data_IF_517380344357
#
_entry.id   IF_517380344357
#
_cell.length_a   1.000
_cell.length_b   1.000
_cell.length_c   1.000
_cell.angle_alpha   90.00
_cell.angle_beta   90.00
_cell.angle_gamma   90.00
#
_symmetry.space_group_name_H-M   'P 1'
#
loop_
_entity.id
_entity.type
_entity.pdbx_description
1 polymer ?
#
# COMPACT_ATOMS: atom_id res chain seq x y z
N UNK A 1 -14.59 -26.26 -40.70
CA UNK A 1 -13.96 -27.00 -39.90
C UNK A 1 -13.47 -26.13 -38.56
N UNK A 2 -15.21 -25.85 -38.13
CA UNK A 2 -14.58 -25.04 -36.90
C UNK A 2 -13.72 -24.76 -35.83
N UNK A 3 -13.15 -24.03 -35.18
CA UNK A 3 -12.59 -23.50 -34.20
C UNK A 3 -13.14 -22.41 -33.75
N UNK A 4 -13.86 -21.92 -33.45
CA UNK A 4 -14.80 -20.85 -32.76
C UNK A 4 -15.31 -20.82 -31.07
N UNK A 5 -14.96 -22.08 -30.76
CA UNK A 5 -15.42 -22.73 -29.22
C UNK A 5 -13.81 -22.25 -28.01
N UNK A 6 -13.88 -21.40 -27.26
CA UNK A 6 -12.92 -21.58 -26.15
C UNK A 6 -12.77 -20.12 -25.50
N UNK A 7 -13.95 -19.56 -25.58
CA UNK A 7 -13.51 -18.35 -24.47
C UNK A 7 -15.56 -17.96 -24.57
N UNK A 8 -15.53 -18.76 -23.86
CA UNK A 8 -16.63 -18.17 -22.47
C UNK A 8 -16.51 -18.74 -21.45
N UNK A 9 -15.57 -17.61 -20.68
CA UNK A 9 -16.08 -17.51 -19.35
C UNK A 9 -16.84 -17.99 -18.72
N UNK A 10 -16.68 -18.68 -17.54
CA UNK A 10 -18.21 -19.27 -17.06
C UNK A 10 -19.32 -18.13 -16.24
N UNK A 11 -20.07 -18.41 -16.88
CA UNK A 11 -21.26 -17.46 -15.86
C UNK A 11 -21.07 -16.91 -14.80
N UNK A 12 -20.90 -18.08 -14.02
CA UNK A 12 -20.57 -17.67 -12.40
C UNK A 12 -19.12 -16.92 -12.22
N UNK A 13 -17.95 -17.04 -13.02
CA UNK A 13 -17.25 -15.91 -13.05
C UNK A 13 -17.35 -14.58 -13.40
N UNK A 14 -18.45 -14.03 -14.28
CA UNK A 14 -19.20 -12.96 -14.77
C UNK A 14 -19.66 -12.40 -13.32
N UNK A 15 -20.45 -13.46 -12.91
CA UNK A 15 -21.63 -13.06 -11.69
C UNK A 15 -20.62 -12.81 -10.75
N UNK A 16 -19.54 -13.33 -9.93
CA UNK A 16 -18.98 -13.00 -9.32
C UNK A 16 -17.97 -11.83 -9.33
N UNK A 17 -17.62 -11.78 -10.83
CA UNK A 17 -16.97 -10.50 -10.84
C UNK A 17 -17.87 -9.21 -10.94
N UNK A 18 -19.08 -9.21 -11.48
CA UNK A 18 -20.12 -8.28 -11.01
C UNK A 18 -20.60 -8.30 -9.53
N UNK A 19 -20.82 -8.97 -8.79
CA UNK A 19 -21.05 -8.92 -7.04
C UNK A 19 -19.74 -8.58 -6.49
N UNK A 20 -18.49 -8.38 -7.25
CA UNK A 20 -17.06 -7.38 -6.69
C UNK A 20 -17.02 -6.15 -6.91
N UNK A 21 -17.74 -5.95 -7.99
CA UNK A 21 -17.50 -4.69 -8.83
C UNK A 21 -18.71 -3.95 -7.94
N UNK A 22 -19.84 -4.36 -7.85
CA UNK A 22 -21.02 -4.05 -6.89
C UNK A 22 -20.91 -3.22 -5.46
N UNK A 23 -19.59 -4.27 -4.82
CA UNK A 23 -19.51 -4.53 -3.66
C UNK A 23 -18.34 -2.97 -3.43
N UNK A 24 -17.67 -2.62 -4.27
CA UNK A 24 -16.71 -1.17 -4.28
C UNK A 24 -17.55 -0.12 -4.40
N UNK A 25 -18.82 -0.25 -5.13
CA UNK A 25 -19.22 1.37 -5.73
C UNK A 25 -20.21 1.95 -4.15
N UNK A 26 -20.84 1.13 -3.64
CA UNK A 26 -21.47 1.36 -2.30
C UNK A 26 -20.43 0.95 -1.32
N UNK A 27 -20.20 1.52 -0.41
CA UNK A 27 -18.97 1.19 0.80
C UNK A 27 -20.01 1.69 1.76
N UNK A 28 -20.71 0.69 2.34
CA UNK A 28 -20.98 1.15 3.84
C UNK A 28 -19.72 1.96 4.77
N UNK A 29 -20.19 2.61 5.51
CA UNK A 29 -19.53 3.86 6.65
C UNK A 29 -19.07 2.80 7.74
N UNK A 30 -19.94 1.20 8.31
CA UNK A 30 -19.53 0.40 8.88
C UNK A 30 -18.39 -0.34 7.66
N UNK A 31 -18.67 -0.93 7.05
CA UNK A 31 -17.25 -1.52 5.88
C UNK A 31 -15.93 -1.08 6.34
N UNK A 32 -16.05 0.45 5.84
CA UNK A 32 -14.88 1.38 5.90
C UNK A 32 -14.32 1.45 7.28
N UNK A 33 -15.14 1.80 8.46
CA UNK A 33 -14.42 1.61 10.02
C UNK A 33 -13.95 0.43 10.06
N UNK A 34 -14.56 -0.75 9.80
CA UNK A 34 -13.77 -2.04 9.89
C UNK A 34 -13.01 -2.44 9.24
N UNK A 35 -12.35 -1.55 7.75
CA UNK A 35 -11.21 -1.61 7.42
C UNK A 35 -10.27 -0.94 7.74
N UNK A 36 -10.45 0.22 8.39
CA UNK A 36 -9.54 1.32 8.65
C UNK A 36 -9.56 0.57 10.35
N UNK A 37 -10.01 -0.17 11.58
CA UNK A 37 -9.64 -0.63 12.33
C UNK A 37 -8.76 -2.25 12.36
N UNK A 38 -8.78 -2.49 11.02
CA UNK A 38 -8.25 -4.15 10.47
C UNK A 38 -6.98 -4.22 10.82
N UNK A 39 -6.53 -4.77 12.00
CA UNK A 39 -4.91 -5.19 12.30
C UNK A 39 -4.12 -5.83 11.07
N UNK A 40 -5.15 -6.63 10.35
CA UNK A 40 -4.54 -7.34 9.94
C UNK A 40 -4.07 -6.91 8.59
N UNK A 41 -4.78 -6.13 8.14
CA UNK A 41 -4.76 -5.29 6.39
C UNK A 41 -3.20 -4.14 7.07
N UNK A 42 -3.36 -3.37 8.01
CA UNK A 42 -2.49 -2.92 8.67
C UNK A 42 -1.11 -3.55 8.66
N UNK A 43 -0.66 -4.43 9.19
CA UNK A 43 0.21 -5.27 9.07
C UNK A 43 0.97 -6.14 7.70
N UNK A 44 -0.12 -5.75 6.72
CA UNK A 44 0.21 -6.15 5.46
C UNK A 44 0.74 -5.45 4.08
N UNK A 45 0.22 -4.08 4.86
CA UNK A 45 0.81 -2.83 4.35
C UNK A 45 1.67 -2.22 4.73
N UNK A 46 2.31 -2.15 6.14
CA UNK A 46 3.50 -1.68 6.41
C UNK A 46 4.36 -3.27 5.68
N UNK A 47 3.79 -4.22 6.04
CA UNK A 47 5.41 -5.39 5.82
C UNK A 47 6.05 -4.89 4.79
N UNK A 48 5.71 -5.03 3.77
CA UNK A 48 6.27 -4.48 2.35
C UNK A 48 7.03 -3.22 2.76
N UNK A 49 6.92 -1.82 3.44
CA UNK A 49 7.79 -0.81 3.70
C UNK A 49 9.23 -1.06 4.53
N UNK A 50 8.84 -1.62 5.35
CA UNK A 50 9.63 -1.97 6.44
C UNK A 50 11.09 -2.12 6.38
N UNK A 51 11.76 -2.96 5.33
CA UNK A 51 13.06 -3.12 4.52
C UNK A 51 14.00 -1.99 4.32
N UNK A 52 13.41 -0.74 4.41
CA UNK A 52 13.75 1.02 4.55
C UNK A 52 14.25 1.27 5.13
N UNK A 53 13.45 0.97 6.53
CA UNK A 53 13.97 1.39 7.67
C UNK A 53 15.67 1.03 8.18
N UNK A 54 16.31 1.96 8.29
CA UNK A 54 17.82 1.78 8.98
C UNK A 54 17.60 1.33 10.26
N UNK A 55 16.69 1.04 11.06
CA UNK A 55 16.83 0.33 12.17
C UNK A 55 16.80 -1.19 12.02
N UNK A 56 16.87 -1.79 10.96
CA UNK A 56 17.36 -3.37 10.23
C UNK A 56 19.07 -3.32 10.08
N UNK A 57 19.69 -2.41 10.13
CA UNK A 57 20.99 -2.70 9.74
C UNK A 57 21.76 -3.39 10.83
N UNK A 58 21.55 -3.12 12.33
CA UNK A 58 22.62 -3.43 12.91
C UNK A 58 22.15 -4.70 13.14
N UNK A 59 21.01 -5.59 13.39
CA UNK A 59 20.64 -7.00 13.67
C UNK A 59 21.16 -7.66 12.59
N UNK A 60 21.20 -7.04 10.79
CA UNK A 60 21.93 -7.62 10.07
C UNK A 60 23.39 -7.91 9.91
N UNK A 61 23.63 -6.73 10.39
CA UNK A 61 25.70 -7.14 10.44
C UNK A 61 25.71 -7.65 11.50
N UNK A 62 25.17 -7.85 12.56
CA UNK A 62 25.39 -9.16 13.42
C UNK A 62 25.21 -10.32 12.93
N UNK A 63 23.73 -10.75 12.27
CA UNK A 63 23.55 -11.97 11.87
C UNK A 63 24.95 -12.32 10.66
N UNK A 64 24.93 -11.60 9.74
CA UNK A 64 26.31 -11.58 9.06
C UNK A 64 27.56 -12.02 9.80
N UNK A 65 28.32 -11.14 10.66
CA UNK A 65 29.11 -11.52 11.49
C UNK A 65 29.18 -12.91 12.01
N UNK A 66 27.74 -13.73 12.26
CA UNK A 66 27.61 -15.17 13.05
C UNK A 66 27.74 -15.70 11.79
N UNK A 67 27.24 -15.97 10.92
CA UNK A 67 27.21 -16.16 9.33
C UNK A 67 28.82 -16.57 8.70
N UNK A 68 29.68 -15.44 8.59
CA UNK A 68 30.88 -15.31 8.09
C UNK A 68 32.03 -16.32 9.64
N UNK A 69 31.60 -15.55 10.36
CA UNK A 69 32.38 -17.01 11.47
C UNK A 69 31.99 -18.11 11.20
N UNK A 70 31.41 -18.55 11.09
CA UNK A 70 30.72 -19.92 11.28
C UNK A 70 31.13 -20.73 10.09
N UNK A 71 30.98 -20.06 8.69
CA UNK A 71 32.18 -20.50 7.82
C UNK A 71 33.32 -20.26 7.70
N UNK A 72 34.24 -19.58 8.65
CA UNK A 72 35.39 -19.68 9.03
C UNK A 72 35.85 -20.55 9.43
N UNK A 73 35.34 -20.56 10.21
CA UNK A 73 35.35 -21.82 11.10
C UNK A 73 34.98 -23.50 10.38
N UNK A 74 34.52 -23.17 9.40
CA UNK A 74 34.11 -24.45 8.45
C UNK A 74 35.32 -25.05 7.70
N UNK A 75 36.01 -23.46 6.90
CA UNK A 75 36.76 -23.83 6.63
C UNK A 75 38.17 -24.15 7.22
N UNK A 76 38.14 -24.07 8.49
CA UNK A 76 39.58 -24.69 9.84
C UNK A 76 39.04 -26.44 9.99
N UNK A 77 37.86 -26.66 9.81
CA UNK A 77 37.51 -27.93 10.08
C UNK A 77 37.64 -27.69 11.58
N UNK A 78 37.13 -26.30 12.22
CA UNK A 78 36.44 -26.50 13.57
C UNK A 78 35.47 -26.42 14.17
N UNK A 79 34.45 -26.55 13.57
CA UNK A 79 32.92 -26.64 13.22
C UNK A 79 32.21 -26.80 14.42
N UNK A 80 32.73 -28.60 14.50
CA UNK A 80 32.17 -29.08 16.11
C UNK A 80 33.70 -28.55 17.37
N UNK A 81 33.72 -27.61 16.97
CA UNK A 81 34.48 -27.09 18.49
C UNK A 81 34.45 -26.77 19.19
N UNK A 82 34.56 -26.04 20.44
CA UNK A 82 33.81 -24.80 21.46
C UNK A 82 34.28 -23.78 21.06
N UNK A 83 34.69 -23.36 19.48
CA UNK A 83 35.20 -22.30 19.15
C UNK A 83 33.73 -21.80 18.04
N UNK A 84 33.18 -22.63 17.54
CA UNK A 84 32.02 -22.69 17.10
C UNK A 84 31.07 -21.55 18.13
N UNK A 85 31.04 -21.82 19.70
CA UNK A 85 29.85 -21.71 20.71
C UNK A 85 29.80 -20.22 20.52
N UNK A 86 30.31 -19.16 20.23
CA UNK A 86 30.41 -18.22 20.67
C UNK A 86 29.39 -17.55 18.93
N UNK A 87 30.03 -18.07 18.17
CA UNK A 87 29.35 -17.48 16.52
C UNK A 87 27.97 -18.10 16.54
N UNK A 88 27.50 -19.53 16.94
CA UNK A 88 26.44 -20.04 17.40
C UNK A 88 25.42 -18.49 18.08
N UNK A 89 26.03 -18.27 19.18
CA UNK A 89 25.25 -17.26 20.02
C UNK A 89 25.13 -15.64 19.18
N UNK A 90 25.95 -15.85 18.52
CA UNK A 90 26.05 -14.66 18.19
C UNK A 90 24.82 -14.44 16.89
N UNK A 91 24.85 -15.41 16.33
CA UNK A 91 23.66 -15.73 15.34
C UNK A 91 22.42 -15.89 16.03
N UNK A 92 22.04 -16.78 16.85
CA UNK A 92 20.82 -16.93 17.57
C UNK A 92 20.31 -15.38 18.15
N UNK A 93 21.44 -14.54 18.88
CA UNK A 93 20.66 -13.44 19.18
C UNK A 93 20.35 -12.60 18.03
N UNK A 94 20.95 -12.23 16.86
CA UNK A 94 20.94 -11.72 16.11
C UNK A 94 19.33 -11.67 15.13
N UNK A 95 18.71 -13.33 15.36
CA UNK A 95 17.86 -14.04 14.99
C UNK A 95 16.55 -13.21 15.70
N UNK A 96 16.70 -13.54 17.15
CA UNK A 96 15.77 -13.13 17.79
C UNK A 96 15.38 -11.34 18.15
N UNK A 97 16.84 -10.57 17.86
CA UNK A 97 16.94 -9.22 17.86
C UNK A 97 16.11 -8.42 16.25
N UNK A 98 16.27 -9.54 15.48
CA UNK A 98 15.77 -9.37 13.92
C UNK A 98 14.01 -9.59 13.84
N UNK A 99 14.05 -10.03 14.19
CA UNK A 99 12.56 -10.93 14.86
C UNK A 99 11.67 -9.68 15.92
N UNK A 100 11.80 -9.29 16.39
CA UNK A 100 11.70 -8.43 17.36
C UNK A 100 11.59 -6.71 17.06
N UNK A 101 12.60 -6.56 16.49
CA UNK A 101 12.70 -4.82 15.47
C UNK A 101 12.09 -5.37 14.26
N UNK A 102 11.81 -6.27 13.71
CA UNK A 102 10.42 -5.94 12.62
C UNK A 102 8.87 -5.78 13.16
N UNK A 103 9.03 -6.66 14.49
CA UNK A 103 7.26 -7.08 15.26
C UNK A 103 7.19 -5.41 15.94
N UNK A 104 8.25 -4.87 16.40
CA UNK A 104 8.56 -3.43 17.02
C UNK A 104 8.02 -2.74 16.13
N UNK A 105 8.87 -2.49 14.79
CA UNK A 105 8.68 -1.24 13.73
C UNK A 105 6.81 -1.40 13.52
N UNK A 106 6.29 -2.88 13.29
CA UNK A 106 5.11 -3.01 12.69
C UNK A 106 4.10 -1.84 13.59
N UNK A 107 4.25 -2.58 14.79
CA UNK A 107 3.34 -2.39 15.97
C UNK A 107 3.46 -0.68 16.19
N UNK A 108 4.58 0.05 16.21
CA UNK A 108 4.62 1.32 16.63
C UNK A 108 3.89 1.85 15.46
N UNK A 109 4.13 1.59 14.10
CA UNK A 109 3.03 2.31 13.27
C UNK A 109 1.97 1.87 13.04
N UNK A 110 1.57 1.09 13.79
CA UNK A 110 -0.01 0.45 13.77
C UNK A 110 -0.42 1.31 14.95
N UNK A 111 0.35 1.83 16.28
CA UNK A 111 -0.15 2.04 17.22
C UNK A 111 -0.05 3.80 16.99
N UNK A 112 0.33 4.74 15.58
CA UNK A 112 0.32 5.46 15.27
C UNK A 112 -1.09 6.14 14.96
N UNK A 113 -1.98 6.54 15.83
CA UNK A 113 -3.58 6.34 15.59
C UNK A 113 -4.33 7.20 14.24
N UNK A 114 -3.25 8.03 13.64
CA UNK A 114 -3.61 8.99 13.03
C UNK A 114 -3.59 8.70 11.21
N UNK A 115 -3.01 6.97 11.19
CA UNK A 115 -1.99 6.79 10.01
C UNK A 115 -3.03 6.07 8.99
N UNK A 116 -4.48 5.58 9.58
CA UNK A 116 -5.35 4.93 8.06
C UNK A 116 -6.44 5.39 7.90
N UNK A 117 -6.61 6.16 6.94
CA UNK A 117 -7.85 6.61 6.41
C UNK A 117 -8.16 5.93 4.97
N UNK A 118 -9.53 5.51 4.91
CA UNK A 118 -9.77 4.98 3.60
C UNK A 118 -10.04 6.14 2.97
N UNK A 119 -9.89 6.70 2.01
CA UNK A 119 -10.62 8.12 1.25
C UNK A 119 -10.87 6.95 -0.07
N UNK A 120 -11.89 7.97 -0.82
CA UNK A 120 -12.59 7.90 -1.79
C UNK A 120 -12.01 9.26 -2.71
N UNK A 121 -11.33 8.25 -4.29
CA UNK A 121 -10.63 9.19 -5.31
C UNK A 121 -11.09 9.30 -6.34
N UNK A 122 -11.26 10.66 -6.91
CA UNK A 122 -11.65 11.01 -8.17
C UNK A 122 -10.49 11.21 -9.28
N UNK A 123 -10.81 10.60 -10.21
CA UNK A 123 -9.31 11.31 -11.01
C UNK A 123 -10.29 12.56 -11.86
N UNK A 124 -8.74 13.32 -11.75
CA UNK A 124 -9.12 14.96 -12.38
C UNK A 124 -8.35 14.97 -13.99
N UNK A 125 -7.30 14.67 -14.44
CA UNK A 125 -7.42 14.72 -15.38
C UNK A 125 -5.74 13.53 -15.78
N UNK A 126 -5.98 13.28 -16.87
CA UNK A 126 -4.33 12.64 -17.29
C UNK A 126 -3.71 12.89 -18.63
N UNK A 127 -2.50 13.24 -18.33
CA UNK A 127 -1.57 13.94 -19.50
C UNK A 127 -0.19 13.50 -19.52
N UNK A 128 1.10 12.82 -20.50
CA UNK A 128 1.99 12.78 -20.04
C UNK A 128 2.42 10.80 -20.01
N UNK A 129 1.39 10.38 -19.77
CA UNK A 129 1.26 9.32 -19.44
C UNK A 129 1.17 9.04 -17.79
N UNK A 130 0.89 10.67 -16.89
CA UNK A 130 0.62 10.19 -15.60
C UNK A 130 -0.91 10.99 -15.57
N UNK A 131 -1.50 10.29 -14.53
CA UNK A 131 -3.00 10.21 -14.02
C UNK A 131 -2.82 11.11 -12.37
N UNK A 132 -3.73 11.74 -12.79
CA UNK A 132 -4.01 13.06 -11.09
C UNK A 132 -5.15 12.15 -10.76
N UNK A 133 -5.14 12.17 -9.35
CA UNK A 133 -6.76 11.63 -8.52
C UNK A 133 -6.32 12.66 -7.66
N UNK A 134 -7.81 13.24 -6.96
CA UNK A 134 -8.51 13.80 -5.85
C UNK A 134 -9.15 12.78 -4.78
N UNK A 135 -8.61 13.13 -3.69
CA UNK A 135 -9.14 12.59 -2.28
C UNK A 135 -9.38 13.69 -1.67
N UNK A 136 -10.27 13.50 -0.64
CA UNK A 136 -10.28 14.30 0.90
C UNK A 136 -9.49 13.35 1.88
N UNK A 137 -9.27 14.05 3.05
CA UNK A 137 -8.61 13.29 4.44
C UNK A 137 -9.34 14.00 5.27
N UNK A 138 -10.18 14.96 5.43
CA UNK A 138 -11.27 15.17 6.42
C UNK A 138 -12.59 14.62 6.73
N UNK A 139 -13.82 15.08 7.14
CA UNK A 139 -15.12 14.65 7.64
C UNK A 139 -15.63 14.06 6.09
N UNK A 140 -15.82 15.01 4.83
CA UNK A 140 -16.13 14.26 4.29
C UNK A 140 -15.12 13.49 2.77
N UNK A 141 -14.65 12.65 3.36
CA UNK A 141 -13.27 12.04 2.77
C UNK A 141 -14.16 11.03 2.24
N UNK A 142 -15.41 10.52 2.14
CA UNK A 142 -16.08 9.49 1.52
C UNK A 142 -17.55 10.23 0.74
N UNK A 143 -17.91 11.40 0.61
CA UNK A 143 -18.71 12.33 -0.01
C UNK A 143 -17.94 12.27 -1.27
N UNK A 144 -18.66 11.76 -2.27
CA UNK A 144 -18.30 11.67 -3.75
C UNK A 144 -18.63 13.24 -4.66
N UNK A 145 -20.00 13.84 -3.49
CA UNK A 145 -20.45 15.61 -3.88
C UNK A 145 -19.78 16.28 -3.70
N UNK A 146 -18.67 16.25 -2.72
CA UNK A 146 -18.49 17.24 -2.61
C UNK A 146 -16.62 16.97 -3.29
N UNK A 147 -16.14 15.71 -3.59
CA UNK A 147 -14.86 15.92 -4.55
C UNK A 147 -15.72 16.32 -6.30
N UNK A 148 -16.77 16.44 -6.60
CA UNK A 148 -16.88 16.41 -7.86
C UNK A 148 -17.22 18.28 -7.83
N UNK A 149 -17.73 18.79 -6.65
CA UNK A 149 -17.90 19.99 -7.43
C UNK A 149 -16.53 20.59 -6.76
N UNK A 150 -15.37 20.45 -5.43
CA UNK A 150 -14.12 20.78 -5.43
C UNK A 150 -13.15 20.66 -7.10
N UNK A 151 -13.48 19.52 -7.79
CA UNK A 151 -13.06 18.96 -9.10
C UNK A 151 -13.35 20.16 -9.96
N UNK A 152 -14.70 20.69 -10.14
CA UNK A 152 -15.25 21.99 -10.96
C UNK A 152 -14.60 22.89 -10.71
N UNK A 153 -14.64 23.49 -9.37
CA UNK A 153 -13.93 24.39 -9.01
C UNK A 153 -12.26 24.51 -9.49
N UNK A 154 -11.37 23.03 -9.20
CA UNK A 154 -10.12 23.32 -9.70
C UNK A 154 -10.18 23.33 -11.03
N UNK A 155 -10.36 23.16 -11.86
CA UNK A 155 -10.61 22.69 -13.12
C UNK A 155 -10.71 24.27 -14.31
N UNK A 156 -11.84 24.78 -13.00
CA UNK A 156 -12.21 26.68 -13.92
C UNK A 156 -10.71 27.48 -13.10
N UNK A 157 -9.79 27.49 -12.11
CA UNK A 157 -9.25 27.77 -11.29
C UNK A 157 -8.04 27.53 -11.93
N UNK A 158 -7.16 26.40 -12.01
CA UNK A 158 -6.06 26.10 -12.42
C UNK A 158 -5.43 25.58 -13.28
N UNK A 159 -4.60 25.94 -14.52
CA UNK A 159 -4.54 25.37 -15.49
C UNK A 159 -3.83 23.75 -15.22
N UNK A 160 -3.98 22.53 -16.06
CA UNK A 160 -3.69 21.28 -15.89
C UNK A 160 -2.16 21.73 -15.44
N UNK A 161 -1.52 22.14 -16.26
CA UNK A 161 0.17 22.31 -15.78
C UNK A 161 1.05 22.03 -14.39
N UNK A 162 -0.25 22.65 -13.67
CA UNK A 162 -0.06 23.45 -12.03
C UNK A 162 0.47 21.97 -11.37
N UNK A 163 -0.19 20.68 -11.93
CA UNK A 163 -0.61 19.53 -11.30
C UNK A 163 0.73 18.62 -11.86
N UNK A 164 1.27 18.86 -12.58
CA UNK A 164 2.69 18.47 -13.34
C UNK A 164 4.02 19.21 -13.11
N UNK A 165 4.10 20.14 -12.45
CA UNK A 165 5.07 21.02 -12.18
C UNK A 165 5.85 20.56 -10.49
N UNK A 166 4.79 19.46 -9.92
CA UNK A 166 5.32 19.27 -8.61
C UNK A 166 5.68 18.05 -8.54
N UNK A 167 7.32 17.93 -7.74
CA UNK A 167 7.80 16.51 -7.87
C UNK A 167 7.08 15.69 -6.86
N UNK A 168 6.58 16.07 -5.91
CA UNK A 168 5.94 15.04 -4.58
C UNK A 168 4.74 14.91 -5.34
N UNK A 169 4.77 13.46 -5.31
CA UNK A 169 4.03 11.92 -5.46
C UNK A 169 1.94 12.90 -4.64
N UNK A 170 2.25 13.61 -3.40
CA UNK A 170 0.77 13.85 -2.81
C UNK A 170 1.24 15.20 -2.41
N UNK A 171 0.19 15.95 -2.95
CA UNK A 171 0.21 17.63 -2.80
C UNK A 171 -0.85 17.75 -2.00
N UNK A 172 -0.91 18.72 -0.63
CA UNK A 172 -2.16 19.32 -0.04
C UNK A 172 -3.08 20.50 -0.91
N UNK A 173 -3.78 20.76 -1.35
CA UNK A 173 -4.53 22.25 -1.59
C UNK A 173 -4.39 23.16 -1.35
N UNK A 174 -4.09 24.00 -1.19
CA UNK A 174 -3.96 25.22 0.24
C UNK A 174 -5.37 25.50 1.08
N UNK A 175 -4.99 25.00 2.05
CA UNK A 175 -5.68 25.14 3.83
C UNK A 175 -7.26 24.21 3.47
N UNK A 176 -7.33 23.15 2.73
CA UNK A 176 -8.35 22.43 2.46
C UNK A 176 -7.84 21.03 2.69
N UNK A 177 -8.74 19.95 3.05
CA UNK A 177 -8.73 18.78 3.29
C UNK A 177 -8.42 18.14 2.14
N UNK A 178 -8.13 18.47 1.01
CA UNK A 178 -7.87 17.95 -0.38
C UNK A 178 -6.46 17.74 -0.79
N UNK A 179 -6.43 16.65 -1.12
CA UNK A 179 -5.47 16.02 -1.62
C UNK A 179 -4.92 15.60 -3.29
N UNK A 180 -4.00 16.22 -3.55
CA UNK A 180 -3.93 15.53 -5.39
C UNK A 180 -2.81 14.42 -4.99
N UNK A 181 -3.08 13.55 -6.11
CA UNK A 181 -2.38 12.28 -6.26
C UNK A 181 -1.58 12.37 -7.75
N UNK A 182 -0.30 11.95 -8.22
CA UNK A 182 0.18 11.40 -9.02
C UNK A 182 0.36 10.15 -9.31
N UNK A 183 0.03 9.80 -10.33
CA UNK A 183 0.50 8.07 -10.38
C UNK A 183 0.77 8.40 -12.30
N UNK A 184 1.67 7.65 -12.02
CA UNK A 184 2.30 7.11 -13.62
C UNK A 184 1.53 6.30 -14.26
N UNK A 185 1.06 6.34 -15.23
CA UNK A 185 -0.35 5.36 -16.04
C UNK A 185 0.77 4.08 -16.40
N UNK A 186 1.88 3.99 -16.49
CA UNK A 186 2.53 2.85 -16.93
C UNK A 186 2.60 1.82 -15.96
N UNK A 187 2.86 2.34 -14.50
CA UNK A 187 2.02 1.23 -13.53
C UNK A 187 0.61 1.21 -13.25
N UNK A 188 -0.11 1.58 -14.18
CA UNK A 188 -1.56 1.49 -13.79
C UNK A 188 -1.91 0.48 -14.81
N UNK A 189 -1.10 0.15 -16.13
CA UNK A 189 -1.76 -1.05 -17.09
C UNK A 189 -1.68 -2.58 -15.80
N UNK A 190 -0.65 -2.55 -15.33
CA UNK A 190 -1.05 -4.18 -14.42
C UNK A 190 -2.21 -3.96 -13.24
N UNK A 191 -2.74 -2.98 -13.29
CA UNK A 191 -3.99 -2.47 -12.01
C UNK A 191 -5.24 -2.20 -12.63
N UNK A 192 -5.41 -2.24 -13.71
CA UNK A 192 -6.32 -1.90 -15.35
C UNK A 192 -8.06 -2.60 -14.04
N UNK A 193 -7.71 -3.54 -13.15
CA UNK A 193 -9.16 -4.27 -12.21
C UNK A 193 -9.41 -3.37 -11.35
N UNK A 194 -9.16 -1.67 -11.38
CA UNK A 194 -9.50 -1.47 -10.45
C UNK A 194 -10.30 -0.11 -10.35
N UNK A 195 -10.96 -0.03 -11.59
CA UNK A 195 -11.36 1.53 -11.93
C UNK A 195 -12.85 1.02 -11.97
N UNK A 196 -14.01 1.40 -11.16
CA UNK A 196 -15.56 1.06 -10.83
C UNK A 196 -16.05 2.79 -11.52
N UNK A 197 -16.80 2.63 -12.16
CA UNK A 197 -17.44 3.93 -12.96
C UNK A 197 -16.62 5.69 -12.69
N UNK A 198 -14.95 5.31 -13.18
CA UNK A 198 -14.50 6.63 -12.18
C UNK A 198 -14.08 6.59 -11.10
N UNK A 199 -14.63 5.99 -10.10
CA UNK A 199 -14.08 5.95 -8.59
C UNK A 199 -13.10 4.95 -8.11
N UNK A 200 -12.26 5.62 -7.30
CA UNK A 200 -11.71 4.52 -6.70
C UNK A 200 -11.47 4.24 -5.41
N UNK A 201 -11.06 3.71 -4.72
CA UNK A 201 -10.35 3.85 -2.99
C UNK A 201 -9.26 3.44 -2.59
N UNK A 202 -8.86 4.21 -1.86
CA UNK A 202 -7.56 4.48 -1.48
C UNK A 202 -7.02 4.20 -0.17
N UNK A 203 -6.10 3.75 0.21
CA UNK A 203 -5.67 3.97 1.83
C UNK A 203 -4.51 4.57 2.11
N UNK A 204 -4.86 6.03 2.97
CA UNK A 204 -4.28 6.78 2.91
C UNK A 204 -3.03 6.10 4.36
N UNK A 205 -2.26 6.51 4.57
CA UNK A 205 -1.19 5.99 5.69
C UNK A 205 0.19 6.96 6.28
N UNK A 206 -0.59 8.43 6.14
CA UNK A 206 1.14 9.14 7.16
C UNK A 206 1.95 9.56 5.77
N UNK A 207 2.59 10.88 6.11
CA UNK A 207 3.48 10.69 5.64
C UNK A 207 3.29 10.66 3.64
N UNK A 208 2.82 10.78 3.13
CA UNK A 208 2.73 10.93 1.46
C UNK A 208 2.70 9.42 1.20
N UNK A 209 2.42 8.16 2.01
CA UNK A 209 1.86 6.78 1.46
C UNK A 209 0.65 6.73 1.36
N UNK A 210 0.03 5.55 0.24
CA UNK A 210 -0.68 5.27 -0.09
C UNK A 210 -0.89 3.83 -0.72
N UNK A 211 -2.11 3.62 -0.56
CA UNK A 211 -2.15 2.00 -1.88
C UNK A 211 -3.47 1.80 -2.31
N UNK A 212 -3.90 1.58 -3.11
CA UNK A 212 -4.82 1.05 -4.12
C UNK A 212 -5.78 0.44 -3.18
N UNK A 213 -6.84 0.17 -3.22
CA UNK A 213 -7.84 -0.86 -2.60
C UNK A 213 -7.95 -1.89 -3.57
N UNK A 214 -8.25 -3.09 -3.68
CA UNK A 214 -8.84 -3.74 -4.67
C UNK A 214 -10.10 -4.26 -4.05
N UNK A 215 -10.87 -4.19 -4.72
CA UNK A 215 -12.25 -5.73 -4.31
C UNK A 215 -11.97 -7.07 -3.88
N UNK A 216 -10.77 -7.12 -4.31
CA UNK A 216 -10.42 -8.92 -3.40
C UNK A 216 -9.65 -8.45 -1.76
N UNK A 217 -9.19 -7.36 -1.66
CA UNK A 217 -8.47 -6.70 -0.70
C UNK A 217 -9.98 -6.12 0.04
N UNK A 218 -10.41 -5.42 -0.31
CA UNK A 218 -11.76 -5.22 0.42
C UNK A 218 -12.91 -6.34 1.34
N UNK A 219 -13.36 -7.41 0.25
CA UNK A 219 -13.84 -8.51 0.46
C UNK A 219 -12.86 -9.41 1.83
N UNK A 220 -11.71 -9.63 1.84
CA UNK A 220 -11.19 -10.16 2.21
C UNK A 220 -10.82 -9.68 3.81
N UNK A 221 -11.41 -8.39 3.97
CA UNK A 221 -10.82 -7.72 5.42
C UNK A 221 -11.79 -6.74 5.87
N UNK A 222 -12.82 -6.97 5.32
CA UNK A 222 -14.71 -6.29 5.47
C UNK A 222 -15.37 -6.95 6.37
#
# INVERSE_FOLDING_TARGET
MLKFFNYMLPLSYLLSTFARINSMKNMDSNRIKKLENNIKLKKRIFSKNIWKNYAFLPPSLMLFAGIVGLVYLFKMDYLLTLYSIPFIIIFFIGTVWFKSTKRYLINKRISEADSFKVCMCLPVTAENKKQVYMFSIGNNRNNKYYLEEEKKDLLEKKDNSYFFNNNDKIFKLDDTDICILIVDSVKKLATKKYQIDGVSWLLYFGNQNFTFLSSDLVNRYS
#
